data_IF_600812714047
#
_entry.id   IF_600812714047
#
_cell.length_a   1.000
_cell.length_b   1.000
_cell.length_c   1.000
_cell.angle_alpha   90.00
_cell.angle_beta   90.00
_cell.angle_gamma   90.00
#
_symmetry.space_group_name_H-M   'P 1'
#
loop_
_entity.id
_entity.type
_entity.pdbx_description
1 polymer ?
#
# COMPACT_ATOMS: atom_id res chain seq x y z
N UNK A 1 16.72 4.17 1.19
CA UNK A 1 15.05 4.29 1.81
C UNK A 1 14.95 6.05 0.93
N UNK A 2 14.75 5.93 -0.47
CA UNK A 2 15.00 7.15 -1.27
C UNK A 2 13.70 7.79 -0.91
N UNK A 3 13.71 9.46 -1.26
CA UNK A 3 12.42 9.99 -1.45
C UNK A 3 11.35 9.39 -1.30
N UNK A 4 10.87 8.48 -2.06
CA UNK A 4 9.28 8.09 -1.92
C UNK A 4 9.26 7.23 -0.67
N UNK A 5 10.29 6.18 0.10
CA UNK A 5 9.79 6.12 1.46
C UNK A 5 9.37 6.96 2.56
N UNK A 6 10.28 8.21 2.38
CA UNK A 6 9.91 9.63 3.51
C UNK A 6 8.79 9.85 3.23
N UNK A 7 8.38 10.02 2.00
CA UNK A 7 6.56 10.91 1.87
C UNK A 7 5.60 9.65 2.01
N UNK A 8 5.85 8.03 1.69
CA UNK A 8 4.94 7.18 1.94
C UNK A 8 4.69 7.13 3.25
N UNK A 9 5.76 7.47 4.23
CA UNK A 9 5.92 7.01 5.65
C UNK A 9 5.08 8.66 6.55
N UNK A 10 5.70 9.37 5.39
CA UNK A 10 4.61 11.02 6.12
C UNK A 10 2.99 10.09 5.79
N UNK A 11 2.82 9.79 4.78
CA UNK A 11 1.25 9.84 4.54
C UNK A 11 0.50 8.86 5.62
N UNK A 12 1.03 7.71 6.24
CA UNK A 12 1.06 6.85 7.22
C UNK A 12 0.91 7.62 8.54
N UNK A 13 1.94 8.76 8.73
CA UNK A 13 2.54 9.60 9.94
C UNK A 13 0.91 10.35 9.91
N UNK A 14 0.47 11.13 8.88
CA UNK A 14 -1.07 11.73 8.80
C UNK A 14 -1.85 10.78 9.31
N UNK A 15 -1.87 9.51 8.77
CA UNK A 15 -3.40 8.45 8.98
C UNK A 15 -2.98 8.42 10.74
N UNK A 16 -2.27 8.40 10.85
CA UNK A 16 -1.85 7.98 12.60
C UNK A 16 -2.46 8.93 13.52
N UNK A 17 -1.97 9.94 12.80
CA UNK A 17 -2.51 11.46 13.60
C UNK A 17 -3.92 11.59 13.59
N UNK A 18 -4.62 11.23 12.72
CA UNK A 18 -6.03 11.50 12.20
C UNK A 18 -6.95 10.37 13.00
N UNK A 19 -6.13 9.04 13.21
CA UNK A 19 -7.02 8.19 14.31
C UNK A 19 -6.91 8.43 15.67
N UNK A 20 -5.56 8.65 15.96
CA UNK A 20 -5.73 8.75 17.44
C UNK A 20 -6.34 10.31 17.69
N UNK A 21 -6.09 11.52 16.94
CA UNK A 21 -6.88 12.71 17.33
C UNK A 21 -8.68 12.35 17.16
N UNK A 22 -8.85 11.27 16.43
CA UNK A 22 -10.49 10.73 16.60
C UNK A 22 -10.73 10.13 17.53
N UNK A 23 -9.61 9.54 18.10
CA UNK A 23 -9.80 8.25 19.33
C UNK A 23 -9.95 9.26 20.66
N UNK A 24 -9.19 10.13 20.44
CA UNK A 24 -9.38 10.83 21.74
C UNK A 24 -10.34 12.27 21.87
N UNK A 25 -11.15 12.46 20.72
CA UNK A 25 -12.18 12.84 20.32
C UNK A 25 -11.85 14.98 20.36
N UNK A 26 -10.65 14.59 19.75
CA UNK A 26 -9.48 15.85 19.36
C UNK A 26 -9.48 15.78 18.13
N UNK A 27 -9.50 17.34 17.58
CA UNK A 27 -8.73 17.69 16.23
C UNK A 27 -7.47 17.76 15.77
N UNK A 28 -7.44 16.26 14.91
CA UNK A 28 -6.16 15.65 14.37
C UNK A 28 -5.10 17.30 13.97
N UNK A 29 -3.96 16.81 14.64
CA UNK A 29 -2.56 17.74 14.48
C UNK A 29 -1.59 17.39 14.05
N UNK A 30 -0.69 17.96 12.99
CA UNK A 30 0.52 17.07 12.92
C UNK A 30 1.57 18.29 12.82
N UNK A 31 2.37 18.81 13.45
CA UNK A 31 3.31 19.31 13.56
C UNK A 31 2.81 21.01 13.90
N UNK A 32 1.90 21.19 14.48
CA UNK A 32 1.16 22.17 14.51
C UNK A 32 0.05 23.02 13.76
N UNK A 33 -0.18 21.75 12.48
CA UNK A 33 -0.84 21.99 11.25
C UNK A 33 -2.21 21.26 11.97
N UNK A 34 -3.53 21.70 11.50
CA UNK A 34 -4.79 20.73 11.56
C UNK A 34 -4.56 19.78 10.01
N UNK A 35 -5.11 18.78 10.48
CA UNK A 35 -5.78 18.06 9.29
C UNK A 35 -6.98 17.85 9.04
N UNK A 36 -7.22 18.52 8.03
CA UNK A 36 -8.73 18.33 7.53
C UNK A 36 -9.22 17.92 6.44
N UNK A 37 -10.68 17.54 6.31
CA UNK A 37 -11.56 16.63 4.97
C UNK A 37 -10.10 16.75 3.99
N UNK A 38 -9.90 17.98 3.63
CA UNK A 38 -9.13 18.08 2.02
C UNK A 38 -7.90 17.57 2.22
N UNK A 39 -7.16 17.59 3.25
CA UNK A 39 -5.77 16.72 3.26
C UNK A 39 -6.31 14.95 3.38
N UNK A 40 -7.53 14.60 3.97
CA UNK A 40 -7.57 13.05 4.32
C UNK A 40 -8.31 12.34 2.98
N UNK A 41 -8.81 13.36 2.02
CA UNK A 41 -9.48 12.76 1.03
C UNK A 41 -7.63 12.37 -0.20
N UNK A 42 -7.07 13.16 0.23
CA UNK A 42 -5.39 13.52 -0.81
C UNK A 42 -5.06 12.21 -0.04
N UNK A 43 -4.86 12.01 0.98
CA UNK A 43 -4.25 10.55 2.03
C UNK A 43 -4.95 9.74 1.33
N UNK A 44 -6.09 9.48 1.50
CA UNK A 44 -7.11 8.15 1.47
C UNK A 44 -6.52 7.38 -0.12
N UNK A 45 -6.97 8.55 -1.36
CA UNK A 45 -6.51 8.49 -2.83
C UNK A 45 -5.13 7.87 -2.58
N UNK A 46 -3.85 8.47 -1.72
CA UNK A 46 -2.54 7.93 -2.06
C UNK A 46 -2.30 7.15 -1.54
N UNK A 47 -2.78 6.13 -0.63
CA UNK A 47 -2.64 5.02 -0.04
C UNK A 47 -3.73 3.73 -0.50
N UNK A 48 -5.01 4.52 -1.27
CA UNK A 48 -6.17 3.50 -2.42
C UNK A 48 -5.47 3.08 -3.70
N UNK A 49 -4.49 3.71 -4.00
CA UNK A 49 -4.38 3.82 -5.48
C UNK A 49 -3.25 2.85 -5.33
N UNK A 50 -2.56 2.12 -4.85
CA UNK A 50 -1.45 1.28 -4.51
C UNK A 50 -2.21 0.15 -4.91
N UNK A 51 -3.33 -0.65 -3.86
CA UNK A 51 -3.83 -1.52 -3.85
C UNK A 51 -5.06 -1.57 -4.70
N UNK A 52 -5.63 -0.70 -4.94
CA UNK A 52 -6.68 -0.86 -6.45
C UNK A 52 -5.51 -1.17 -7.55
N UNK A 53 -4.75 -1.01 -7.76
CA UNK A 53 -3.54 -1.12 -8.83
C UNK A 53 -2.95 -2.56 -8.82
N UNK A 54 -2.47 -3.09 -7.72
CA UNK A 54 -2.22 -4.63 -7.09
C UNK A 54 -3.59 -5.09 -7.40
N UNK A 55 -4.40 -5.66 -6.43
CA UNK A 55 -5.63 -6.05 -6.75
C UNK A 55 -6.21 -5.74 -7.68
N UNK A 56 -6.72 -5.16 -8.50
CA UNK A 56 -7.55 -4.72 -9.80
C UNK A 56 -6.36 -5.71 -10.86
N UNK A 57 -5.01 -5.16 -10.91
CA UNK A 57 -4.37 -5.66 -11.72
C UNK A 57 -4.01 -7.70 -11.58
N UNK A 58 -4.52 -8.33 -10.72
CA UNK A 58 -3.90 -9.27 -9.93
C UNK A 58 -5.43 -10.00 -10.60
N UNK A 59 -6.51 -9.38 -10.26
CA UNK A 59 -7.91 -9.91 -10.53
C UNK A 59 -7.67 -10.31 -11.72
N UNK A 60 -7.51 -8.86 -12.70
CA UNK A 60 -7.66 -9.21 -14.23
C UNK A 60 -6.61 -9.75 -14.74
N UNK A 61 -5.69 -9.79 -14.67
CA UNK A 61 -4.47 -11.11 -15.32
C UNK A 61 -5.47 -12.43 -14.81
N UNK A 62 -5.64 -13.27 -13.70
CA UNK A 62 -6.28 -14.03 -13.46
C UNK A 62 -7.48 -14.66 -13.84
N UNK A 63 -8.44 -13.57 -14.24
CA UNK A 63 -9.82 -13.93 -15.05
C UNK A 63 -9.22 -14.07 -16.55
N UNK A 64 -7.96 -13.53 -17.29
CA UNK A 64 -7.90 -13.49 -18.59
C UNK A 64 -7.15 -14.42 -19.01
N UNK A 65 -7.40 -15.09 -20.76
CA UNK A 65 -6.84 -16.05 -20.87
C UNK A 65 -5.06 -15.83 -21.12
N UNK A 66 -4.97 -14.65 -21.72
CA UNK A 66 -3.74 -13.79 -21.98
C UNK A 66 -2.84 -14.10 -20.62
N UNK A 67 -2.79 -13.55 -19.81
CA UNK A 67 -2.46 -13.45 -18.20
C UNK A 67 -2.37 -14.44 -17.83
N UNK A 68 -3.18 -15.63 -17.60
CA UNK A 68 -2.88 -16.78 -17.10
C UNK A 68 -2.06 -17.64 -18.31
N UNK A 69 -1.63 -17.13 -19.48
CA UNK A 69 -1.18 -17.80 -20.31
C UNK A 69 0.99 -17.74 -20.10
N UNK A 70 0.70 -16.88 -19.41
CA UNK A 70 1.97 -16.47 -19.08
C UNK A 70 2.81 -16.66 -17.65
N UNK A 71 2.01 -17.73 -16.89
CA UNK A 71 2.25 -18.55 -15.31
C UNK A 71 3.30 -18.72 -15.36
N UNK A 72 4.23 -19.13 -14.46
CA UNK A 72 5.71 -20.07 -15.18
C UNK A 72 5.18 -21.23 -14.10
N UNK A 73 4.65 -21.09 -12.57
CA UNK A 73 4.14 -22.14 -11.94
C UNK A 73 2.34 -22.20 -12.17
N UNK A 74 1.75 -23.70 -11.80
CA UNK A 74 0.67 -23.70 -11.55
C UNK A 74 0.09 -23.35 -10.32
N UNK A 75 -1.24 -23.61 -10.19
CA UNK A 75 -1.55 -23.54 -8.87
C UNK A 75 -1.31 -22.27 -7.66
N UNK A 76 -1.19 -21.91 -6.69
CA UNK A 76 -1.30 -20.96 -5.49
C UNK A 76 0.27 -19.91 -5.90
N UNK A 77 1.36 -20.92 -6.25
CA UNK A 77 2.31 -20.10 -6.80
C UNK A 77 2.21 -19.16 -7.71
N UNK A 78 1.48 -19.82 -8.56
CA UNK A 78 1.03 -19.09 -10.06
C UNK A 78 0.05 -17.64 -9.46
N UNK A 79 -0.44 -17.51 -8.84
CA UNK A 79 -1.10 -16.61 -8.20
C UNK A 79 -0.12 -15.64 -7.45
N UNK A 80 0.59 -15.91 -6.52
CA UNK A 80 1.99 -15.54 -6.13
C UNK A 80 2.81 -14.65 -6.89
N UNK A 81 3.02 -15.20 -8.35
CA UNK A 81 3.85 -14.67 -9.26
C UNK A 81 3.03 -13.52 -10.06
N UNK A 82 1.80 -13.67 -10.40
CA UNK A 82 1.29 -12.25 -10.61
C UNK A 82 0.89 -11.12 -9.53
N UNK A 83 0.86 -11.30 -8.08
CA UNK A 83 0.16 -10.72 -7.47
C UNK A 83 1.73 -9.97 -6.93
N UNK A 84 2.66 -11.19 -6.94
CA UNK A 84 4.12 -9.99 -6.44
C UNK A 84 4.52 -9.45 -7.94
N UNK A 85 4.12 -8.93 -9.27
CA UNK A 85 4.52 -8.70 -10.14
C UNK A 85 3.88 -7.23 -10.00
N UNK A 86 2.42 -7.68 -9.79
CA UNK A 86 1.57 -6.20 -9.92
C UNK A 86 2.07 -5.12 -8.96
N UNK A 87 2.26 -6.20 -7.81
CA UNK A 87 2.97 -5.52 -5.90
C UNK A 87 4.07 -4.75 -6.38
N UNK A 88 4.28 -5.28 -7.17
CA UNK A 88 6.72 -4.70 -7.43
C UNK A 88 5.93 -3.38 -8.21
N UNK A 89 5.35 -3.44 -9.28
CA UNK A 89 5.23 -2.75 -10.34
C UNK A 89 4.46 -1.38 -10.07
N UNK A 90 3.30 -1.78 -9.06
CA UNK A 90 2.25 -0.37 -8.14
C UNK A 90 3.15 0.38 -7.48
N UNK A 91 4.15 -0.45 -6.78
CA UNK A 91 5.18 0.40 -5.65
C UNK A 91 6.07 0.84 -5.57
N UNK A 92 6.42 0.76 -7.77
CA UNK A 92 7.77 1.09 -7.77
C UNK A 92 8.85 0.09 -7.53
N UNK A 93 9.27 -1.16 -7.13
CA UNK A 93 10.34 -1.44 -6.29
C UNK A 93 11.13 -2.14 -7.00
N UNK A 94 10.66 -3.00 -8.15
CA UNK A 94 11.39 -3.46 -9.62
C UNK A 94 11.69 -5.01 -9.31
N UNK A 95 11.21 -5.58 -8.45
CA UNK A 95 11.92 -6.91 -8.16
C UNK A 95 11.04 -7.82 -8.80
N UNK A 96 10.92 -9.07 -9.02
CA UNK A 96 10.28 -10.16 -9.77
C UNK A 96 10.59 -11.07 -9.49
N UNK A 97 9.77 -11.79 -9.21
CA UNK A 97 9.82 -13.71 -9.06
C UNK A 97 10.73 -14.41 -10.38
N UNK A 98 10.48 -13.97 -11.78
CA UNK A 98 11.15 -13.81 -12.87
C UNK A 98 10.45 -15.45 -13.36
N UNK A 99 9.51 -15.94 -13.05
CA UNK A 99 8.76 -16.98 -13.14
C UNK A 99 7.99 -16.82 -14.54
N UNK A 100 7.17 -15.27 -14.06
CA UNK A 100 6.34 -14.97 -14.85
C UNK A 100 6.52 -14.56 -15.95
N UNK A 101 6.27 -15.22 -17.24
CA UNK A 101 6.53 -14.31 -18.51
C UNK A 101 6.51 -13.43 -18.91
N UNK A 102 6.51 -12.13 -18.37
CA UNK A 102 5.82 -10.76 -18.73
C UNK A 102 6.23 -10.28 -20.13
N UNK A 103 7.42 -10.34 -20.69
CA UNK A 103 7.38 -10.29 -22.18
C UNK A 103 6.88 -10.43 -23.09
N UNK A 104 5.29 -10.03 -22.67
CA UNK A 104 4.05 -9.98 -24.07
C UNK A 104 3.29 -8.42 -23.95
N UNK A 105 3.15 -8.25 -24.55
CA UNK A 105 2.02 -6.88 -24.77
C UNK A 105 1.00 -6.39 -23.77
N UNK A 106 0.71 -7.79 -23.15
CA UNK A 106 -0.74 -8.00 -21.83
C UNK A 106 -0.01 -6.78 -20.85
N UNK A 107 1.45 -7.81 -20.07
CA UNK A 107 1.87 -7.53 -18.92
C UNK A 107 3.09 -5.88 -19.00
N UNK A 108 3.35 -5.77 -20.31
CA UNK A 108 4.08 -4.86 -20.41
C UNK A 108 2.79 -3.38 -20.56
N UNK A 109 1.74 -3.55 -20.61
CA UNK A 109 1.06 -2.66 -20.81
C UNK A 109 0.22 -2.53 -19.34
N UNK A 110 0.14 -3.66 -19.00
CA UNK A 110 -0.75 -3.34 -17.46
C UNK A 110 0.36 -2.93 -16.17
N UNK A 111 1.23 -3.77 -16.68
CA UNK A 111 2.68 -3.45 -15.50
C UNK A 111 3.13 -1.70 -15.49
N UNK A 112 3.16 -1.49 -17.15
CA UNK A 112 3.41 0.20 -17.34
C UNK A 112 2.86 1.11 -16.56
N UNK A 113 1.30 0.49 -16.80
CA UNK A 113 -0.10 1.79 -15.97
C UNK A 113 0.02 1.68 -14.62
N UNK A 114 0.53 -0.10 -14.01
CA UNK A 114 0.79 0.09 -12.73
C UNK A 114 1.71 1.01 -12.31
N UNK A 115 3.13 0.86 -13.06
CA UNK A 115 3.73 2.05 -12.59
C UNK A 115 3.96 3.05 -12.83
N UNK A 116 3.12 3.42 -13.94
CA UNK A 116 2.83 4.95 -14.03
C UNK A 116 1.90 5.33 -12.99
N UNK A 117 0.87 4.61 -12.36
CA UNK A 117 -0.17 5.24 -12.04
C UNK A 117 -0.01 5.01 -10.29
N UNK A 118 0.70 4.50 -9.87
CA UNK A 118 1.17 4.06 -8.53
C UNK A 118 2.48 4.88 -8.25
N UNK A 119 3.16 5.60 -9.02
CA UNK A 119 4.14 6.51 -9.42
C UNK A 119 3.19 7.84 -8.70
N UNK A 120 2.89 8.02 -10.12
CA UNK A 120 2.24 9.83 -10.26
C UNK A 120 1.14 10.10 -9.90
N UNK A 121 0.38 9.48 -9.51
CA UNK A 121 -1.09 9.68 -8.96
C UNK A 121 -0.98 9.89 -7.14
N UNK A 122 0.38 8.91 -6.86
CA UNK A 122 0.54 9.27 -5.56
C UNK A 122 1.43 10.20 -4.99
N UNK A 123 2.31 10.99 -6.31
CA UNK A 123 2.73 12.26 -5.96
C UNK A 123 2.14 13.46 -6.04
N UNK A 124 1.07 12.83 -7.36
CA UNK A 124 0.18 13.89 -7.26
C UNK A 124 -0.62 14.39 -5.90
N UNK A 125 -0.84 13.30 -5.38
CA UNK A 125 -2.00 13.39 -4.10
C UNK A 125 -0.75 14.25 -2.68
N UNK A 126 0.41 13.25 -2.92
CA UNK A 126 1.46 14.31 -1.82
C UNK A 126 1.64 15.87 -1.92
N UNK A 127 1.63 15.73 -3.41
CA UNK A 127 1.60 17.55 -3.52
C UNK A 127 0.70 18.23 -3.03
N UNK A 128 -0.86 17.83 -3.53
CA UNK A 128 -1.70 18.55 -3.20
C UNK A 128 -1.91 18.47 -1.30
N UNK A 129 -1.74 17.47 -0.62
CA UNK A 129 -1.27 17.52 0.52
C UNK A 129 -0.21 18.69 1.47
N UNK A 130 0.56 18.72 0.27
CA UNK A 130 1.21 20.03 0.59
C UNK A 130 1.34 20.74 0.91
N UNK A 131 0.76 21.46 -0.40
CA UNK A 131 0.07 22.63 -0.73
C UNK A 131 -1.65 23.12 0.42
N UNK A 132 -2.10 22.13 0.68
CA UNK A 132 -3.05 22.59 1.50
C UNK A 132 -2.32 22.48 2.70
N UNK A 133 -1.27 22.19 3.54
CA UNK A 133 -0.70 21.83 4.78
C UNK A 133 0.28 23.29 4.85
N UNK A 134 0.45 24.03 3.26
CA UNK A 134 1.67 25.13 3.06
C UNK A 134 0.20 26.14 3.62
N UNK A 135 -0.87 26.33 2.75
CA UNK A 135 -1.47 27.48 3.22
C UNK A 135 -1.38 27.89 4.59
N UNK A 136 -1.83 26.74 5.60
CA UNK A 136 -2.22 26.54 6.70
C UNK A 136 -0.98 27.02 7.93
N UNK A 137 -1.71 28.04 8.98
CA UNK A 137 -1.16 28.80 10.07
C UNK A 137 -0.54 27.48 11.28
N UNK A 138 0.39 27.55 12.19
CA UNK A 138 1.11 26.90 13.42
C UNK A 138 0.48 27.07 14.43
N UNK A 139 -0.23 26.12 15.03
CA UNK A 139 -1.23 26.87 16.24
C UNK A 139 -0.32 25.95 17.21
N UNK A 140 -0.15 26.74 18.18
CA UNK A 140 0.70 26.39 19.61
C UNK A 140 0.61 24.74 20.26
N UNK A 141 1.65 24.59 20.55
CA UNK A 141 0.99 23.20 21.93
C UNK A 141 0.07 23.15 22.77
N UNK A 142 -1.19 22.61 23.34
CA UNK A 142 -1.44 22.84 23.77
C UNK A 142 -1.45 21.26 24.80
N UNK A 143 -2.30 21.07 25.71
CA UNK A 143 -2.80 20.24 26.58
C UNK A 143 -3.53 19.19 25.46
N UNK A 144 -4.01 19.19 24.74
CA UNK A 144 -4.77 18.39 23.87
C UNK A 144 -4.03 18.13 22.60
N UNK A 145 -2.71 18.57 22.16
CA UNK A 145 -1.96 18.21 21.39
C UNK A 145 -1.45 16.96 21.26
N UNK A 146 -1.41 15.73 20.79
CA UNK A 146 -1.00 14.12 20.98
C UNK A 146 0.71 14.68 20.41
N UNK A 147 1.40 13.76 21.33
CA UNK A 147 3.04 13.65 21.15
C UNK A 147 2.95 12.99 20.19
N UNK A 148 3.85 13.40 18.98
CA UNK A 148 3.73 12.70 17.85
C UNK A 148 5.56 12.17 17.78
N UNK A 149 5.84 11.78 19.02
CA UNK A 149 7.25 11.30 19.52
C UNK A 149 6.93 10.60 20.28
N UNK A 150 8.61 9.54 20.92
CA UNK A 150 8.55 8.50 21.51
C UNK A 150 7.50 6.95 21.05
N UNK A 151 7.78 6.29 22.14
CA UNK A 151 7.45 5.17 21.97
C UNK A 151 6.16 4.50 21.69
N UNK A 152 4.78 5.70 22.51
CA UNK A 152 3.55 5.41 22.25
C UNK A 152 2.93 5.44 20.58
N UNK A 153 3.59 6.84 19.96
CA UNK A 153 3.51 6.95 18.87
C UNK A 153 4.31 6.36 17.69
N UNK A 154 5.58 5.55 18.07
CA UNK A 154 6.03 4.77 17.30
C UNK A 154 4.81 3.40 17.09
N UNK A 155 4.74 2.74 18.14
CA UNK A 155 3.92 1.73 18.11
C UNK A 155 2.32 1.66 17.74
N UNK A 156 1.80 3.09 17.83
CA UNK A 156 0.60 3.57 16.78
C UNK A 156 1.02 3.56 15.27
N UNK A 157 1.79 4.02 14.85
CA UNK A 157 2.24 4.32 13.69
C UNK A 157 2.59 3.13 13.28
N UNK A 158 3.81 1.96 13.52
CA UNK A 158 3.80 0.65 12.97
C UNK A 158 2.29 -0.01 13.39
N UNK A 159 1.51 0.25 14.30
CA UNK A 159 0.37 -0.53 14.37
C UNK A 159 -1.00 -0.24 12.88
N UNK A 160 -0.95 0.84 12.47
CA UNK A 160 -1.10 1.73 11.39
C UNK A 160 -1.32 1.32 10.32
N UNK A 161 0.32 0.69 9.77
CA UNK A 161 1.47 0.85 8.89
C UNK A 161 0.46 -0.89 8.64
N UNK A 162 0.90 -1.66 10.00
CA UNK A 162 0.37 -3.72 9.73
C UNK A 162 -0.91 -3.55 9.53
N UNK A 163 -1.65 -2.74 10.56
CA UNK A 163 -3.47 -3.13 9.87
C UNK A 163 -3.65 -3.23 8.45
N UNK A 164 -3.11 -1.89 8.10
CA UNK A 164 -3.99 -1.41 6.72
C UNK A 164 -3.29 -2.30 5.60
N UNK A 165 -1.74 -2.43 5.87
CA UNK A 165 -1.83 -3.47 4.82
C UNK A 165 -2.28 -5.30 5.16
N UNK A 166 -2.14 -5.22 6.67
CA UNK A 166 -2.83 -6.78 6.61
C UNK A 166 -4.13 -6.84 6.07
N UNK A 167 -4.90 -5.75 6.43
CA UNK A 167 -6.81 -5.92 5.70
C UNK A 167 -6.74 -5.49 4.27
N UNK A 168 -5.94 -5.39 3.39
CA UNK A 168 -5.97 -4.98 2.21
C UNK A 168 -5.93 -6.27 1.57
N UNK A 169 -4.20 -7.29 2.20
CA UNK A 169 -3.69 -8.14 1.27
C UNK A 169 -3.89 -9.20 2.16
N UNK A 170 -4.38 -9.32 3.23
CA UNK A 170 -4.65 -11.03 4.02
C UNK A 170 -5.38 -12.02 2.97
N UNK A 171 -6.44 -11.86 1.94
CA UNK A 171 -7.05 -12.45 1.36
C UNK A 171 -6.02 -13.16 0.20
N UNK A 172 -6.11 -12.32 -0.64
CA UNK A 172 -4.54 -12.25 -1.67
C UNK A 172 -3.36 -13.32 -1.01
N UNK A 173 -2.87 -12.73 -0.35
CA UNK A 173 -1.96 -13.82 0.73
C UNK A 173 -2.14 -14.96 0.92
N UNK A 174 -3.50 -14.94 1.51
CA UNK A 174 -4.22 -16.34 1.92
C UNK A 174 -4.27 -17.49 0.68
N UNK A 175 -4.28 -17.13 -0.10
CA UNK A 175 -4.71 -17.92 -1.45
C UNK A 175 -3.64 -17.99 -2.48
N UNK A 176 -2.40 -17.05 -2.16
CA UNK A 176 -1.17 -17.54 -2.91
C UNK A 176 -0.11 -18.21 -1.72
N UNK A 177 0.77 -17.08 -1.12
CA UNK A 177 2.27 -18.02 -0.47
C UNK A 177 1.35 -19.06 0.50
N UNK A 178 -0.13 -18.35 1.58
CA UNK A 178 0.10 -19.10 2.62
C UNK A 178 -0.87 -20.05 2.21
N UNK A 179 -1.93 -20.37 1.08
CA UNK A 179 -1.99 -21.55 0.72
C UNK A 179 -0.78 -22.96 0.32
N UNK A 180 0.06 -22.01 -0.73
CA UNK A 180 1.40 -23.10 -1.04
C UNK A 180 1.90 -23.38 0.52
N UNK A 181 2.41 -22.65 1.64
CA UNK A 181 3.17 -23.08 2.14
C UNK A 181 2.44 -24.00 3.32
N UNK A 182 0.96 -24.46 3.28
CA UNK A 182 0.33 -25.47 3.88
C UNK A 182 0.22 -26.43 2.55
N UNK A 183 0.27 -26.46 1.64
CA UNK A 183 0.44 -27.22 0.31
C UNK A 183 1.28 -28.17 0.85
N UNK A 184 3.02 -27.49 1.36
CA UNK A 184 3.97 -28.30 1.70
C UNK A 184 4.05 -29.78 3.23
N UNK A 185 3.16 -29.43 4.07
CA UNK A 185 2.95 -30.07 5.16
C UNK A 185 2.28 -31.03 4.78
N UNK A 186 1.30 -30.61 4.06
CA UNK A 186 -0.24 -31.81 3.13
C UNK A 186 0.77 -33.02 3.11
N UNK A 187 1.44 -32.71 1.56
CA UNK A 187 2.31 -33.51 1.16
C UNK A 187 2.98 -34.52 2.12
N UNK A 188 4.06 -33.80 3.14
CA UNK A 188 4.78 -34.79 4.16
C UNK A 188 4.03 -35.50 5.20
N UNK A 189 2.24 -35.63 5.34
CA UNK A 189 2.03 -35.96 6.34
C UNK A 189 1.33 -37.60 5.52
N UNK A 190 1.44 -37.36 4.08
CA UNK A 190 0.87 -38.66 3.81
C UNK A 190 2.14 -39.93 3.03
N UNK A 191 3.20 -39.65 3.32
CA UNK A 191 4.20 -40.62 3.70
C UNK A 191 4.50 -41.05 5.21
#
# INVERSE_FOLDING_TARGET
MGSSGLYGMLIFVILAVFIAGLMIGRTPEYLGKKIEMQEMKMIALALLVPPFLILGGTGLSVVLDVGVASLGNPGAHGLSEVLYAFTSAANNNGSAFAGLSANNVFYNLMLALAMFAGRFAVIGAVLAVAGYLAAKQRVPVNVGTMPTHGVLFGVLLIGVVLIMGALTYIPSLALGPIAEHMQLFSVQSAE
#
